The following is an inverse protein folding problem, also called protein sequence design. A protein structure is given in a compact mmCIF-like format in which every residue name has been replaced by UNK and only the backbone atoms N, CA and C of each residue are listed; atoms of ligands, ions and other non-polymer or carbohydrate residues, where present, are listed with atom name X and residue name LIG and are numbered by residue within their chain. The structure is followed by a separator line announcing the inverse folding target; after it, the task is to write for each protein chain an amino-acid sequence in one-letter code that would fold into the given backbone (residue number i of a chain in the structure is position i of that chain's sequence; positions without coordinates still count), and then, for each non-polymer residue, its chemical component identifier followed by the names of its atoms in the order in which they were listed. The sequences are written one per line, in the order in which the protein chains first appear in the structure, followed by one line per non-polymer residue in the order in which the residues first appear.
data_IF_421919263520
#
_entry.id   IF_421919263520
#
_cell.length_a   1.000
_cell.length_b   1.000
_cell.length_c   1.000
_cell.angle_alpha   90.00
_cell.angle_beta   90.00
_cell.angle_gamma   90.00
#
_symmetry.space_group_name_H-M   'P 1'
#
loop_
_entity.id
_entity.type
_entity.pdbx_description
1 polymer ?
#
# COMPACT_ATOMS: atom_id res chain seq x y z
N UNK A 1 22.74 12.37 24.17
CA UNK A 1 21.39 12.16 23.76
C UNK A 1 21.30 10.83 24.24
N UNK A 2 20.03 10.77 24.80
CA UNK A 2 18.92 9.40 24.84
C UNK A 2 18.98 8.42 23.89
N UNK A 3 19.27 7.20 23.91
CA UNK A 3 19.09 6.78 22.89
C UNK A 3 17.87 6.43 23.14
N UNK A 4 16.84 7.02 22.31
CA UNK A 4 15.72 6.34 22.49
C UNK A 4 15.43 4.96 21.24
N UNK A 5 15.25 4.19 22.13
CA UNK A 5 15.34 2.65 21.12
C UNK A 5 14.05 2.78 20.13
N UNK A 6 14.62 2.76 19.34
CA UNK A 6 13.02 2.76 18.58
C UNK A 6 11.90 1.87 18.72
N UNK A 7 10.32 1.91 18.47
CA UNK A 7 9.73 1.38 19.05
C UNK A 7 9.51 0.20 18.45
N UNK A 8 8.98 -1.33 19.34
CA UNK A 8 9.06 -2.49 18.65
C UNK A 8 7.74 -2.57 17.81
N UNK A 9 6.44 -1.91 18.46
CA UNK A 9 4.87 -1.63 17.56
C UNK A 9 5.03 -0.59 17.10
N UNK A 10 3.96 -1.08 15.71
CA UNK A 10 3.46 0.37 15.47
C UNK A 10 2.48 1.02 16.56
N UNK A 11 2.05 2.62 16.20
CA UNK A 11 1.66 2.85 17.36
C UNK A 11 0.79 3.95 16.35
N UNK A 12 -0.53 4.27 17.19
CA UNK A 12 -1.59 5.02 16.68
C UNK A 12 -3.17 4.64 16.74
N UNK A 13 -3.53 5.11 15.68
CA UNK A 13 -5.43 4.64 15.36
C UNK A 13 -5.45 4.06 14.22
N UNK A 14 -4.89 2.56 14.31
CA UNK A 14 -5.37 1.72 13.18
C UNK A 14 -7.17 1.46 12.60
N UNK A 15 -8.06 1.68 13.50
CA UNK A 15 -9.19 1.84 13.24
C UNK A 15 -10.32 1.47 12.15
N UNK A 16 -9.77 2.63 11.56
CA UNK A 16 -9.80 3.04 9.97
C UNK A 16 -9.04 2.40 8.52
N UNK A 17 -7.75 1.72 9.07
CA UNK A 17 -6.76 1.35 8.14
C UNK A 17 -7.32 0.48 6.88
N UNK A 18 -8.09 -0.85 7.55
CA UNK A 18 -8.71 -1.67 6.55
C UNK A 18 -10.04 -1.37 6.03
N UNK A 19 -10.51 -0.51 6.41
CA UNK A 19 -12.34 -0.22 5.77
C UNK A 19 -11.91 0.53 4.68
N UNK A 20 -13.40 0.25 3.94
CA UNK A 20 -13.72 0.75 3.15
C UNK A 20 -14.89 1.96 2.60
N UNK A 21 -15.05 2.72 1.80
CA UNK A 21 -15.89 3.61 2.20
C UNK A 21 -16.49 4.56 3.40
N UNK A 22 -14.79 5.34 4.16
CA UNK A 22 -15.19 6.11 4.89
C UNK A 22 -16.23 7.33 4.64
N UNK A 23 -16.51 7.28 3.46
CA UNK A 23 -17.42 8.78 3.27
C UNK A 23 -18.35 8.13 2.32
N UNK A 24 -19.61 8.30 2.25
CA UNK A 24 -21.01 8.27 1.70
C UNK A 24 -20.35 8.35 -0.15
N UNK A 25 -20.34 7.38 -0.89
CA UNK A 25 -19.75 7.34 -2.39
C UNK A 25 -20.16 8.90 -2.46
N UNK A 26 -19.26 9.34 -3.64
CA UNK A 26 -19.86 10.42 -5.11
C UNK A 26 -19.45 9.83 -5.60
N UNK A 27 -20.41 9.74 -6.74
CA UNK A 27 -20.53 9.14 -8.21
C UNK A 27 -19.65 9.53 -8.92
N UNK A 28 -18.56 8.78 -9.58
CA UNK A 28 -17.60 8.98 -10.31
C UNK A 28 -16.08 9.55 -9.84
N UNK A 29 -16.50 10.21 -8.14
CA UNK A 29 -15.71 10.53 -7.76
C UNK A 29 -14.84 9.95 -6.55
N UNK A 30 -15.51 8.99 -5.96
CA UNK A 30 -15.02 8.24 -4.88
C UNK A 30 -13.92 7.36 -5.20
N UNK A 31 -12.86 7.23 -4.58
CA UNK A 31 -11.43 6.25 -4.60
C UNK A 31 -11.10 5.83 -3.62
N UNK A 32 -11.37 4.85 -3.46
CA UNK A 32 -10.32 4.01 -2.09
C UNK A 32 -9.19 3.62 -2.49
N UNK A 33 -7.72 3.32 -1.94
CA UNK A 33 -6.75 2.30 -2.02
C UNK A 33 -6.28 2.16 -0.61
N UNK A 34 -5.21 1.63 -1.07
CA UNK A 34 -4.40 1.02 0.21
C UNK A 34 -2.76 1.61 -0.96
N UNK A 35 -1.74 2.31 -0.61
CA UNK A 35 -0.49 1.81 -1.06
C UNK A 35 0.90 1.80 -0.66
N UNK A 36 1.83 1.40 -0.90
CA UNK A 36 2.59 1.74 -0.38
C UNK A 36 3.90 2.54 -1.15
N UNK A 37 5.07 3.19 -0.55
CA UNK A 37 6.47 3.49 -1.75
C UNK A 37 7.36 2.73 -0.52
N UNK A 38 8.10 1.65 -1.38
CA UNK A 38 9.35 1.57 -0.63
C UNK A 38 10.26 1.57 -1.56
N UNK A 39 11.60 1.96 -0.60
CA UNK A 39 12.93 2.61 -1.58
C UNK A 39 13.59 1.40 -0.59
N UNK A 40 14.27 0.54 -1.25
CA UNK A 40 15.40 -0.59 -0.98
C UNK A 40 16.97 0.40 -1.23
N UNK A 41 17.46 -0.08 -0.43
CA UNK A 41 18.96 0.08 -0.31
C UNK A 41 19.66 -0.58 -1.91
N UNK A 42 20.72 0.43 -2.17
CA UNK A 42 21.49 -0.48 -2.90
C UNK A 42 22.87 -0.90 -2.63
N UNK A 43 23.30 -1.76 -2.15
CA UNK A 43 24.08 -2.53 -1.62
C UNK A 43 25.82 -2.48 -2.45
N UNK A 44 25.58 -1.31 -3.44
CA UNK A 44 26.49 -1.17 -4.28
C UNK A 44 27.02 0.42 -4.24
N UNK A 45 26.23 1.43 -3.13
CA UNK A 45 25.90 2.71 -3.06
C UNK A 45 25.43 3.48 -4.18
N UNK A 46 24.75 3.12 -5.53
CA UNK A 46 24.47 4.19 -6.29
C UNK A 46 22.95 4.99 -5.59
N UNK A 47 23.34 6.28 -6.08
CA UNK A 47 22.89 7.64 -5.44
C UNK A 47 21.55 7.19 -5.38
N UNK A 48 20.68 6.40 -6.52
CA UNK A 48 19.15 6.19 -7.13
C UNK A 48 19.29 4.97 -6.43
N UNK A 49 18.50 3.80 -5.60
CA UNK A 49 18.56 2.91 -4.71
C UNK A 49 16.90 2.18 -5.80
N UNK A 50 16.88 1.46 -5.39
CA UNK A 50 15.46 0.40 -6.77
C UNK A 50 14.21 1.12 -5.76
N UNK A 51 13.23 0.78 -6.08
CA UNK A 51 11.82 2.09 -5.78
C UNK A 51 10.75 0.92 -6.19
N UNK A 52 9.86 0.38 -5.12
CA UNK A 52 8.46 0.10 -5.71
C UNK A 52 7.29 0.73 -5.19
N UNK A 53 6.75 0.89 -6.17
CA UNK A 53 5.14 1.72 -5.65
C UNK A 53 4.56 0.72 -5.83
N UNK A 54 3.43 0.16 -5.01
CA UNK A 54 2.19 -0.52 -5.20
C UNK A 54 1.20 -0.14 -4.35
N UNK A 55 -0.22 -0.23 -5.13
CA UNK A 55 -1.66 0.17 -5.11
C UNK A 55 -2.36 -0.87 -4.76
N UNK A 56 -3.40 -0.99 -4.07
CA UNK A 56 -4.72 -1.85 -4.04
C UNK A 56 -5.78 -0.90 -3.86
N UNK A 57 -6.72 -1.23 -5.01
CA UNK A 57 -8.01 0.44 -5.03
C UNK A 57 -9.02 -0.64 -5.69
N UNK A 58 -9.58 0.26 -5.03
CA UNK A 58 -11.32 0.49 -6.27
C UNK A 58 -11.70 1.84 -6.67
N UNK A 59 -12.51 1.88 -6.82
CA UNK A 59 -13.06 3.28 -7.47
C UNK A 59 -14.39 3.01 -7.65
N UNK A 60 -15.44 4.18 -7.14
CA UNK A 60 -17.01 4.29 -7.70
C UNK A 60 -17.23 4.87 -8.27
N UNK A 61 -16.52 4.22 -9.93
CA UNK A 61 -16.78 4.32 -10.97
C UNK A 61 -17.51 3.67 -11.48
N UNK A 62 -18.23 3.95 -13.27
CA UNK A 62 -18.38 3.29 -14.39
C UNK A 62 -16.97 2.83 -15.45
N UNK A 63 -16.17 3.26 -15.13
CA UNK A 63 -14.95 3.37 -16.16
C UNK A 63 -13.79 4.01 -15.60
N UNK A 64 -12.42 2.92 -14.85
CA UNK A 64 -11.45 3.74 -14.62
C UNK A 64 -10.25 3.68 -15.93
N UNK A 65 -9.08 4.45 -16.06
CA UNK A 65 -7.88 3.74 -16.79
C UNK A 65 -7.10 3.94 -16.47
N UNK A 66 -6.25 2.58 -16.15
CA UNK A 66 -4.84 2.60 -15.40
C UNK A 66 -3.74 2.21 -16.20
N UNK A 67 -2.41 2.99 -16.67
CA UNK A 67 -1.54 2.19 -17.25
C UNK A 67 -2.17 1.70 -18.94
N UNK A 68 -3.12 2.95 -19.63
CA UNK A 68 -3.71 2.82 -20.64
C UNK A 68 -4.40 1.80 -20.38
N UNK A 69 -5.15 0.91 -19.34
CA UNK A 69 -5.65 -0.48 -19.42
C UNK A 69 -7.13 0.08 -19.22
N UNK A 70 -8.22 -0.11 -19.57
CA UNK A 70 -9.86 0.42 -19.14
C UNK A 70 -9.92 -0.91 -17.89
N UNK A 71 -10.42 -0.06 -16.88
CA UNK A 71 -11.21 -1.34 -15.92
C UNK A 71 -12.23 -0.81 -15.49
N UNK A 72 -13.28 -1.00 -15.19
CA UNK A 72 -14.39 -1.49 -15.19
C UNK A 72 -15.15 -1.88 -14.06
N UNK A 73 -15.01 -1.21 -12.76
CA UNK A 73 -15.66 -1.86 -10.99
C UNK A 73 -16.78 -2.43 -11.18
N UNK A 74 -17.77 -3.87 -11.13
CA UNK A 74 -18.32 -4.47 -11.26
C UNK A 74 -18.90 -4.24 -9.68
N UNK A 75 -20.39 -3.37 -9.42
CA UNK A 75 -20.62 -3.06 -7.93
C UNK A 75 -20.41 -2.27 -7.25
N UNK A 76 -20.93 -2.58 -6.00
CA UNK A 76 -20.53 -2.68 -4.83
C UNK A 76 -19.47 -3.30 -3.69
N UNK A 77 -18.82 -3.21 -3.33
CA UNK A 77 -18.30 -4.19 -2.16
C UNK A 77 -19.52 -5.39 -1.49
N UNK A 78 -19.08 -6.14 -1.46
CA UNK A 78 -20.03 -7.42 -0.66
C UNK A 78 -19.28 -7.67 0.49
N UNK A 79 -19.91 -8.57 1.67
CA UNK A 79 -18.95 -9.22 2.32
C UNK A 79 -18.95 -10.88 2.04
N UNK A 80 -17.50 -11.41 2.33
CA UNK A 80 -17.59 -12.91 2.56
C UNK A 80 -17.98 -13.57 3.39
N UNK A 81 -18.08 -14.79 3.89
CA UNK A 81 -18.83 -15.18 5.18
C UNK A 81 -18.43 -15.15 6.48
N UNK A 82 -16.90 -14.57 6.70
CA UNK A 82 -16.12 -13.78 7.83
C UNK A 82 -15.89 -12.34 7.97
N UNK A 83 -17.34 -11.95 7.44
CA UNK A 83 -17.32 -9.98 7.56
C UNK A 83 -16.27 -9.62 6.65
N UNK A 84 -15.14 -10.08 6.03
CA UNK A 84 -14.48 -9.68 4.60
C UNK A 84 -14.79 -8.71 4.13
N UNK A 85 -14.76 -7.29 3.32
CA UNK A 85 -15.03 -7.30 2.45
C UNK A 85 -14.57 -7.71 0.99
N UNK A 86 -15.30 -7.71 0.70
CA UNK A 86 -15.01 -8.21 -1.25
C UNK A 86 -15.68 -7.11 -1.91
N UNK A 87 -14.05 -7.19 -2.46
CA UNK A 87 -14.01 -5.75 -3.65
C UNK A 87 -13.89 -6.04 -5.04
N UNK A 88 -14.11 -5.90 -5.88
CA UNK A 88 -14.01 -5.86 -7.35
C UNK A 88 -12.82 -4.79 -7.62
N UNK A 89 -11.48 -4.97 -7.67
CA UNK A 89 -10.52 -3.95 -7.79
C UNK A 89 -9.83 -4.33 -8.36
N UNK A 90 -8.33 -3.36 -7.92
CA UNK A 90 -6.73 -3.38 -9.08
C UNK A 90 -5.66 -3.02 -7.84
N UNK A 91 -4.82 -4.71 -8.61
CA UNK A 91 -3.52 -4.35 -7.66
C UNK A 91 -2.77 -3.64 -8.90
N UNK A 92 -1.84 -2.61 -8.98
CA UNK A 92 -1.78 -2.17 -9.43
C UNK A 92 0.60 -1.73 -9.01
N UNK A 93 1.20 -1.82 -10.06
CA UNK A 93 2.63 -1.40 -9.22
C UNK A 93 3.92 -1.42 -10.29
N UNK A 94 4.60 -0.04 -9.89
CA UNK A 94 5.62 0.17 -10.60
C UNK A 94 7.01 -0.32 -9.73
N UNK A 95 7.57 -0.67 -10.52
CA UNK A 95 9.12 -1.44 -9.78
C UNK A 95 10.35 0.20 -11.35
N UNK A 96 11.49 0.86 -10.19
CA UNK A 96 12.20 1.75 -11.05
C UNK A 96 13.14 0.41 -10.26
N UNK A 97 14.14 -0.14 -11.11
CA UNK A 97 15.56 -0.89 -10.77
C UNK A 97 16.53 -0.41 -10.76
N UNK A 98 16.72 0.97 -10.74
CA UNK A 98 17.62 1.79 -10.24
C UNK A 98 18.18 2.46 -11.40
N UNK A 99 17.61 1.92 -13.00
CA UNK A 99 17.80 2.62 -14.15
C UNK A 99 16.81 3.05 -15.09
N UNK A 100 15.83 2.28 -14.80
CA UNK A 100 14.51 2.33 -15.30
C UNK A 100 13.24 2.28 -14.59
N UNK A 101 12.46 2.66 -15.25
CA UNK A 101 11.30 2.25 -14.79
C UNK A 101 10.48 0.96 -15.60
N UNK A 102 9.85 -0.07 -14.81
CA UNK A 102 9.12 -1.07 -15.12
C UNK A 102 7.77 -0.35 -14.91
N UNK A 103 7.17 -0.13 -16.17
CA UNK A 103 5.33 0.49 -16.08
C UNK A 103 4.91 -0.20 -17.14
N UNK A 104 3.64 -1.09 -16.61
CA UNK A 104 3.88 -1.53 -15.41
C UNK A 104 4.45 -2.87 -15.03
N UNK A 105 4.41 -2.74 -13.79
CA UNK A 105 5.04 -3.88 -13.27
C UNK A 105 4.07 -5.11 -12.52
N UNK A 106 2.95 -4.91 -11.82
CA UNK A 106 1.54 -5.18 -11.82
C UNK A 106 0.89 -4.51 -12.24
N UNK A 107 -0.08 -5.06 -13.10
CA UNK A 107 -1.90 -4.39 -13.64
C UNK A 107 -2.59 -5.78 -13.35
N UNK A 108 -3.54 -5.99 -12.72
CA UNK A 108 -4.48 -6.71 -12.24
C UNK A 108 -5.42 -6.17 -11.94
N UNK A 109 -6.44 -6.68 -12.82
CA UNK A 109 -7.82 -6.22 -12.36
C UNK A 109 -8.53 -7.90 -11.69
N UNK A 110 -9.08 -7.53 -10.50
CA UNK A 110 -8.81 -9.00 -9.14
C UNK A 110 -10.10 -8.52 -8.21
N UNK A 111 -10.92 -9.65 -7.86
CA UNK A 111 -11.54 -9.73 -6.67
C UNK A 111 -10.22 -9.33 -5.54
N UNK A 112 -10.47 -8.56 -4.43
CA UNK A 112 -9.71 -8.81 -3.43
C UNK A 112 -10.93 -8.24 -2.15
N UNK A 113 -10.39 -9.05 -0.93
CA UNK A 113 -10.89 -9.61 0.36
C UNK A 113 -10.23 -7.89 1.13
N UNK A 114 -10.61 -7.23 1.81
CA UNK A 114 -10.03 -6.38 3.01
C UNK A 114 -10.57 -6.80 4.09
N UNK A 115 -9.56 -6.94 4.96
CA UNK A 115 -9.87 -7.81 6.03
C UNK A 115 -9.53 -7.04 7.53
N UNK A 116 -10.32 -7.04 8.66
CA UNK A 116 -10.08 -5.92 9.45
C UNK A 116 -8.94 -6.68 10.92
N UNK A 117 -9.04 -6.69 11.88
CA UNK A 117 -8.58 -7.22 12.89
C UNK A 117 -9.07 -8.40 13.40
N UNK A 118 -11.14 -8.57 13.31
CA UNK A 118 -11.76 -9.18 13.12
C UNK A 118 -11.95 -9.87 12.95
N UNK A 119 -11.57 -10.12 11.47
CA UNK A 119 -11.35 -11.17 10.61
C UNK A 119 -10.62 -12.76 10.89
N UNK A 120 -10.89 -13.76 10.78
CA UNK A 120 -10.05 -15.22 10.87
C UNK A 120 -8.80 -15.00 9.69
N UNK A 121 -7.47 -15.44 10.11
CA UNK A 121 -6.55 -15.59 8.83
C UNK A 121 -6.94 -16.03 7.88
N UNK A 122 -6.62 -15.24 7.09
CA UNK A 122 -7.02 -16.03 4.82
C UNK A 122 -6.29 -17.07 5.24
N UNK A 123 -6.39 -18.44 4.99
CA UNK A 123 -6.37 -19.92 4.65
C UNK A 123 -5.18 -19.67 3.94
N UNK A 124 -3.94 -20.52 4.01
CA UNK A 124 -2.66 -19.74 3.70
C UNK A 124 -1.86 -18.70 4.28
N UNK A 125 -2.14 -18.24 4.59
CA UNK A 125 -1.42 -16.66 5.46
C UNK A 125 -1.10 -17.62 6.90
N UNK A 126 0.43 -17.12 6.65
CA UNK A 126 1.42 -17.47 8.42
C UNK A 126 0.99 -16.18 9.08
N UNK A 127 1.26 -15.13 8.34
CA UNK A 127 0.80 -13.64 9.00
C UNK A 127 -0.69 -13.31 8.84
N UNK A 128 -1.18 -12.17 10.10
CA UNK A 128 -2.47 -11.51 9.64
C UNK A 128 -2.71 -11.50 11.23
N UNK A 129 -4.14 -11.22 11.48
CA UNK A 129 -4.65 -10.97 12.60
C UNK A 129 -4.97 -9.50 13.04
N UNK A 130 -4.27 -8.61 12.41
CA UNK A 130 -4.14 -6.99 12.30
C UNK A 130 -4.69 -6.32 11.04
N UNK A 131 -5.31 -7.13 10.64
CA UNK A 131 -6.09 -7.09 9.29
C UNK A 131 -5.27 -6.82 7.86
N UNK A 132 -6.02 -6.69 6.88
CA UNK A 132 -4.78 -6.28 5.75
C UNK A 132 -5.95 -6.68 4.10
N UNK A 133 -5.12 -6.50 3.10
CA UNK A 133 -5.90 -7.07 2.06
C UNK A 133 -5.02 -8.31 1.33
N UNK A 134 -5.92 -9.14 0.48
CA UNK A 134 -5.05 -10.60 0.09
C UNK A 134 -6.33 -10.87 -1.72
N UNK A 135 -5.58 -11.18 -2.51
CA UNK A 135 -6.20 -11.33 -3.29
C UNK A 135 -6.09 -12.99 -3.32
N UNK A 136 -8.12 -13.60 -3.09
CA UNK A 136 -8.26 -14.98 -2.85
C UNK A 136 -7.22 -16.34 -3.48
N UNK A 137 -7.26 -15.78 -4.50
CA UNK A 137 -6.56 -17.05 -5.61
C UNK A 137 -4.87 -16.80 -5.85
N UNK A 138 -4.82 -15.69 -5.14
CA UNK A 138 -2.95 -15.66 -5.12
C UNK A 138 -2.54 -15.02 -3.35
N UNK A 139 -3.17 -15.45 -2.82
CA UNK A 139 -2.97 -15.17 -0.99
C UNK A 139 -1.34 -15.28 -0.58
N UNK A 140 -0.60 -16.47 -1.09
CA UNK A 140 1.02 -16.00 -0.40
C UNK A 140 1.51 -15.19 -1.40
N UNK A 141 0.94 -14.61 -2.69
CA UNK A 141 1.93 -14.04 -3.64
C UNK A 141 1.31 -12.39 -3.96
N UNK A 142 -0.06 -11.97 -3.89
CA UNK A 142 -0.49 -10.75 -3.32
C UNK A 142 -1.29 -10.75 -2.27
N UNK A 143 -0.72 -9.99 -1.57
CA UNK A 143 -1.13 -9.48 -0.38
C UNK A 143 0.12 -8.73 1.04
N UNK A 144 -1.20 -8.33 1.68
CA UNK A 144 -0.73 -7.53 2.53
C UNK A 144 -1.05 -7.11 3.74
N UNK A 145 -0.66 -6.99 4.16
CA UNK A 145 -1.33 -6.65 6.01
C UNK A 145 -0.38 -5.89 7.27
N UNK A 146 -1.01 -6.28 8.55
CA UNK A 146 -0.56 -6.04 10.10
C UNK A 146 -0.59 -7.02 10.53
N UNK A 147 -0.03 -7.41 11.10
CA UNK A 147 0.39 -8.91 12.27
C UNK A 147 -0.63 -8.36 13.82
N UNK A 148 -0.98 -9.20 14.68
CA UNK A 148 -1.89 -8.59 15.64
C UNK A 148 -1.49 -7.98 16.66
N UNK A 149 0.21 -8.31 16.88
CA UNK A 149 0.88 -7.80 17.82
C UNK A 149 1.31 -6.41 17.52
N UNK A 150 1.20 -6.12 15.90
CA UNK A 150 1.38 -4.79 15.85
C UNK A 150 2.76 -4.67 15.44
N UNK A 151 3.84 -5.54 15.14
CA UNK A 151 5.40 -5.54 15.26
C UNK A 151 5.48 -5.26 14.01
N UNK A 152 4.93 -5.73 12.61
CA UNK A 152 5.19 -5.33 11.75
C UNK A 152 3.95 -5.54 10.59
N UNK A 153 3.86 -4.97 9.25
CA UNK A 153 3.47 -5.13 8.43
C UNK A 153 3.91 -6.70 7.57
N UNK A 154 3.03 -7.03 6.55
CA UNK A 154 4.06 -7.77 5.28
C UNK A 154 3.60 -7.00 4.01
N UNK A 155 4.07 -7.50 3.26
CA UNK A 155 3.99 -6.79 1.94
C UNK A 155 4.29 -8.74 0.38
N UNK A 156 3.61 -9.41 0.43
CA UNK A 156 3.91 -10.11 -0.82
C UNK A 156 3.25 -9.74 -1.85
N UNK A 157 4.01 -9.85 -3.10
CA UNK A 157 4.21 -9.54 -4.25
C UNK A 157 4.50 -10.97 -5.13
N UNK A 158 3.62 -10.69 -6.73
CA UNK A 158 4.40 -11.45 -7.84
C UNK A 158 4.40 -10.59 -8.80
N UNK A 159 5.71 -10.40 -9.57
CA UNK A 159 5.25 -9.72 -10.88
C UNK A 159 4.23 -10.19 -11.93
N UNK A 160 3.78 -9.55 -12.75
CA UNK A 160 3.53 -9.94 -14.25
C UNK A 160 4.40 -10.17 -15.37
N UNK A 161 4.27 -11.65 -15.99
CA UNK A 161 4.98 -12.23 -16.35
C UNK A 161 5.63 -11.02 -17.90
N UNK A 162 5.04 -10.50 -18.32
CA UNK A 162 5.34 -9.83 -19.47
C UNK A 162 6.55 -8.30 -18.58
N UNK A 163 6.39 -7.88 -17.64
CA UNK A 163 7.31 -7.22 -16.60
C UNK A 163 8.70 -8.19 -16.37
N UNK A 164 8.19 -9.42 -15.78
CA UNK A 164 9.75 -10.41 -15.30
C UNK A 164 10.23 -10.67 -16.47
N UNK A 165 9.39 -10.80 -18.38
CA UNK A 165 10.07 -11.39 -18.91
C UNK A 165 11.22 -9.94 -19.31
N UNK A 166 10.54 -8.84 -19.21
CA UNK A 166 11.36 -7.33 -19.25
C UNK A 166 12.68 -7.07 -18.60
N UNK A 167 12.38 -8.01 -17.02
CA UNK A 167 13.73 -8.20 -15.61
C UNK A 167 13.65 -7.64 -14.88
N UNK A 168 12.06 -6.84 -14.54
CA UNK A 168 11.73 -6.91 -13.27
C UNK A 168 11.59 -8.10 -12.39
N UNK A 169 11.78 -7.92 -10.98
CA UNK A 169 11.72 -9.11 -10.32
C UNK A 169 10.28 -9.68 -10.56
N UNK A 170 10.77 -11.19 -10.34
CA UNK A 170 9.36 -12.36 -10.33
C UNK A 170 8.78 -12.14 -9.08
N UNK A 171 9.32 -12.22 -7.55
CA UNK A 171 8.90 -11.82 -6.47
C UNK A 171 9.47 -11.46 -5.22
N UNK A 172 8.22 -10.76 -4.60
CA UNK A 172 9.29 -9.92 -3.93
C UNK A 172 7.93 -10.53 -2.08
N UNK A 173 8.58 -10.54 -1.06
CA UNK A 173 8.28 -10.94 0.19
C UNK A 173 8.75 -10.04 0.98
N UNK A 174 8.24 -8.97 1.79
CA UNK A 174 8.95 -8.34 2.28
C UNK A 174 7.99 -7.68 3.96
N UNK A 175 8.93 -7.98 4.64
CA UNK A 175 8.67 -7.17 6.31
C UNK A 175 9.37 -5.43 6.53
N UNK A 176 7.93 -5.19 7.10
CA UNK A 176 8.01 -3.99 7.20
C UNK A 176 7.76 -3.08 8.93
N UNK A 177 8.89 -3.11 9.53
CA UNK A 177 8.95 -3.02 10.96
C UNK A 177 9.19 -0.96 11.69
N UNK A 178 8.39 -0.93 12.41
CA UNK A 178 8.96 0.66 13.21
C UNK A 178 9.80 0.91 13.10
N UNK A 179 10.23 1.86 12.62
CA UNK A 179 11.31 2.74 12.10
C UNK A 179 12.14 3.63 13.14
N UNK A 180 10.92 4.39 13.60
CA UNK A 180 11.36 5.48 14.79
C UNK A 180 9.61 5.86 15.45
N UNK A 181 10.22 6.54 16.87
CA UNK A 181 8.39 6.68 17.07
C UNK A 181 7.77 8.12 16.31
N UNK A 182 8.54 8.58 15.63
CA UNK A 182 7.68 9.74 15.03
C UNK A 182 7.26 9.18 13.33
N UNK A 183 7.74 8.22 12.94
CA UNK A 183 7.56 7.66 11.66
C UNK A 183 6.36 6.47 12.10
N UNK A 184 7.10 5.82 12.96
CA UNK A 184 5.91 4.67 12.56
C UNK A 184 4.70 4.95 13.72
N UNK A 185 4.26 5.81 13.46
CA UNK A 185 2.62 6.54 14.16
C UNK A 185 1.62 6.25 13.12
N UNK A 186 0.46 5.68 13.13
CA UNK A 186 -0.85 5.67 12.28
C UNK A 186 -0.92 7.38 12.43
N UNK A 187 -1.07 8.00 11.47
CA UNK A 187 -1.61 9.15 11.65
C UNK A 187 -3.06 9.72 10.67
N UNK A 188 -3.79 9.26 11.54
CA UNK A 188 -5.45 9.65 10.14
C UNK A 188 -5.46 11.65 10.06
N UNK A 189 -6.29 12.06 8.97
CA UNK A 189 -6.18 13.08 8.64
C UNK A 189 -7.69 13.55 7.60
N UNK A 190 -8.41 13.89 8.11
CA UNK A 190 -9.80 14.01 7.20
C UNK A 190 -10.18 16.04 7.06
N UNK A 191 -10.62 15.67 5.91
CA UNK A 191 -11.05 17.08 5.36
C UNK A 191 -12.53 16.92 4.52
N UNK A 192 -13.27 17.75 4.68
CA UNK A 192 -14.53 18.13 4.53
C UNK A 192 -14.82 19.20 3.48
N UNK A 193 -15.12 19.54 2.39
CA UNK A 193 -15.35 20.26 1.44
C UNK A 193 -16.41 20.54 0.99
N UNK A 194 -17.00 21.93 -0.02
CA UNK A 194 -18.41 21.83 -0.17
C UNK A 194 -18.51 20.40 -1.28
N UNK A 195 -20.19 20.24 -1.31
CA UNK A 195 -20.79 19.57 -1.69
C UNK A 195 -20.71 17.97 -1.65
N UNK A 196 -20.16 17.93 -0.33
CA UNK A 196 -19.65 16.34 0.24
C UNK A 196 -18.11 16.02 -0.23
N UNK A 197 -17.07 16.49 -1.25
CA UNK A 197 -15.86 16.42 -1.80
C UNK A 197 -15.03 16.31 -0.20
N UNK A 198 -14.20 15.55 0.20
CA UNK A 198 -13.13 15.68 0.57
C UNK A 198 -11.83 14.48 0.78
N UNK A 199 -10.86 14.23 1.77
CA UNK A 199 -10.95 12.49 1.75
C UNK A 199 -10.43 12.66 3.39
N UNK A 200 -10.47 10.91 3.53
CA UNK A 200 -9.65 10.94 4.58
C UNK A 200 -8.54 9.98 4.40
N UNK A 201 -7.78 10.06 5.14
CA UNK A 201 -6.46 9.28 4.71
C UNK A 201 -5.63 9.19 6.57
N UNK A 202 -5.23 7.76 6.04
CA UNK A 202 -4.14 7.63 7.45
C UNK A 202 -2.86 7.18 6.94
N UNK A 203 -1.60 7.23 7.62
CA UNK A 203 -0.22 7.47 6.88
C UNK A 203 0.43 6.99 8.41
N UNK A 204 1.34 5.89 7.42
CA UNK A 204 2.59 5.78 8.50
C UNK A 204 3.38 6.25 7.61
N UNK A 205 4.70 7.11 8.17
CA UNK A 205 5.41 7.75 7.86
C UNK A 205 6.68 7.29 7.27
N UNK A 206 7.21 6.18 7.51
CA UNK A 206 8.18 5.43 7.63
C UNK A 206 8.45 4.16 8.67
N UNK A 207 8.74 3.18 7.95
CA UNK A 207 9.55 1.77 8.08
C UNK A 207 10.26 1.58 7.90
N UNK A 208 11.24 0.82 8.58
CA UNK A 208 12.41 -0.02 8.32
C UNK A 208 11.77 -1.30 7.41
N UNK A 209 12.45 -1.89 6.07
CA UNK A 209 12.12 -2.78 5.42
C UNK A 209 13.19 -4.00 5.29
N UNK A 210 12.92 -5.29 5.21
CA UNK A 210 13.83 -6.46 5.37
C UNK A 210 13.08 -7.24 4.81
N UNK A 211 13.35 -8.50 4.21
CA UNK A 211 13.15 -9.65 2.91
C UNK A 211 13.88 -10.02 1.72
N UNK A 212 13.16 -10.39 1.02
CA UNK A 212 13.52 -10.91 -0.30
C UNK A 212 12.96 -10.46 -1.72
N UNK A 213 13.70 -10.16 -2.68
CA UNK A 213 13.15 -9.86 -4.07
C UNK A 213 13.87 -10.98 -4.52
N UNK A 214 13.45 -11.85 -5.22
CA UNK A 214 14.13 -13.41 -6.23
C UNK A 214 14.77 -13.98 -5.69
N UNK A 215 14.54 -13.96 -3.98
CA UNK A 215 15.30 -14.65 -3.05
C UNK A 215 16.62 -14.03 -2.42
N UNK A 216 16.68 -13.09 -3.32
CA UNK A 216 17.73 -12.28 -2.38
C UNK A 216 17.50 -11.39 -1.58
N UNK A 217 18.51 -11.57 0.01
CA UNK A 217 18.02 -10.41 0.66
C UNK A 217 17.67 -8.78 0.36
N UNK A 218 16.88 -7.90 0.63
CA UNK A 218 17.13 -6.48 0.60
C UNK A 218 16.58 -6.21 2.15
N UNK A 219 17.19 -5.10 2.07
CA UNK A 219 16.48 -3.77 3.20
C UNK A 219 16.53 -2.56 2.87
N UNK A 220 16.05 -1.78 3.58
CA UNK A 220 15.09 -0.07 2.73
C UNK A 220 14.22 0.45 4.13
N UNK A 221 13.67 1.00 3.30
CA UNK A 221 12.68 1.88 3.87
C UNK A 221 11.45 1.97 2.93
N UNK A 222 10.31 2.37 3.81
CA UNK A 222 8.77 2.37 3.32
C UNK A 222 8.13 3.43 3.86
N UNK A 223 7.47 3.98 3.35
CA UNK A 223 5.73 4.56 3.42
C UNK A 223 4.58 3.48 3.00
N UNK A 224 3.33 3.93 3.89
CA UNK A 224 1.88 3.24 3.55
C UNK A 224 1.29 4.64 3.63
N UNK A 225 0.59 4.23 2.85
CA UNK A 225 -0.95 5.02 3.01
C UNK A 225 -2.13 4.55 3.08
N UNK A 226 -3.28 4.64 3.81
CA UNK A 226 -4.72 4.42 3.18
C UNK A 226 -5.77 5.61 3.12
N UNK A 227 -5.74 5.58 1.47
CA UNK A 227 -6.68 6.83 1.80
C UNK A 227 -8.30 6.33 0.97
N UNK A 228 -9.29 7.38 1.47
CA UNK A 228 -10.84 7.68 0.71
C UNK A 228 -10.25 8.79 0.16
N UNK A 229 -10.83 9.34 -0.83
CA UNK A 229 -10.48 10.37 -1.17
C UNK A 229 -11.93 10.80 -2.43
N UNK A 230 -12.83 11.80 -2.60
CA UNK A 230 -13.84 12.43 -3.15
C UNK A 230 -13.59 14.08 -3.14
N UNK A 231 -13.20 13.73 -4.58
CA UNK A 231 -12.98 14.80 -4.88
C UNK A 231 -12.47 14.68 -7.10
N UNK A 232 -12.29 15.89 -7.65
CA UNK A 232 -11.60 15.88 -9.22
C UNK A 232 -9.96 15.64 -8.51
N UNK A 233 -9.41 14.76 -9.43
CA UNK A 233 -7.92 14.52 -9.50
C UNK A 233 -7.39 15.39 -10.27
N UNK A 234 -6.80 16.31 -9.53
CA UNK A 234 -6.05 17.49 -10.46
C UNK A 234 -4.54 16.69 -10.67
N UNK A 235 -3.98 16.96 -11.42
CA UNK A 235 -2.48 16.27 -11.52
C UNK A 235 -1.61 16.72 -10.50
N UNK A 236 -1.16 15.98 -9.64
CA UNK A 236 -0.22 16.30 -8.45
C UNK A 236 1.23 15.62 -8.69
N UNK A 237 2.23 15.83 -8.16
CA UNK A 237 3.37 15.81 -7.98
C UNK A 237 3.46 15.38 -6.66
N UNK A 238 4.22 13.86 -6.09
CA UNK A 238 4.06 13.51 -4.42
C UNK A 238 5.46 13.15 -4.90
N UNK A 239 5.89 12.79 -3.28
CA UNK A 239 7.34 12.29 -3.23
C UNK A 239 7.58 12.51 -1.26
N UNK A 240 8.34 11.10 -1.10
CA UNK A 240 8.96 11.24 0.36
C UNK A 240 10.11 10.84 0.46
N UNK A 241 11.08 11.49 1.04
CA UNK A 241 12.55 11.14 1.71
C UNK A 241 12.35 11.20 2.77
N UNK A 242 13.61 10.07 3.31
CA UNK A 242 13.61 9.48 4.35
C UNK A 242 15.01 9.82 4.13
N UNK A 243 15.99 10.19 5.87
CA UNK A 243 16.69 10.12 6.11
C UNK A 243 17.30 9.27 7.23
N UNK A 244 18.76 9.22 7.22
CA UNK A 244 19.61 8.42 8.35
C UNK A 244 19.75 8.76 10.10
N UNK A 245 18.88 9.99 10.15
CA UNK A 245 18.91 10.40 11.26
C UNK A 245 17.42 10.40 11.75
N UNK A 246 16.79 10.21 10.89
CA UNK A 246 15.17 9.50 11.40
C UNK A 246 14.32 10.88 10.92
N UNK A 247 14.73 11.62 9.81
CA UNK A 247 13.89 12.84 9.40
C UNK A 247 13.19 12.36 8.43
N UNK A 248 12.43 12.76 8.16
CA UNK A 248 11.66 12.78 6.62
C UNK A 248 10.86 14.42 5.99
N UNK A 249 10.96 14.05 4.55
CA UNK A 249 10.67 15.09 3.99
C UNK A 249 9.43 14.70 3.15
N UNK A 250 7.90 14.69 3.13
CA UNK A 250 6.78 14.94 2.72
C UNK A 250 6.10 15.84 1.57
N UNK A 251 6.38 15.76 0.62
CA UNK A 251 6.29 17.07 -0.11
C UNK A 251 4.94 16.48 -1.29
N UNK A 252 4.08 17.50 -1.60
CA UNK A 252 2.68 17.67 -2.44
C UNK A 252 3.08 18.87 -3.42
N UNK A 253 3.19 18.57 -4.53
CA UNK A 253 2.90 19.92 -5.54
C UNK A 253 1.73 19.43 -6.76
N UNK A 254 0.63 20.80 -6.61
CA UNK A 254 -0.33 20.70 -7.48
C UNK A 254 0.15 21.79 -8.61
N UNK A 255 0.00 21.38 -10.27
CA UNK A 255 0.13 22.40 -11.00
C UNK A 255 -0.87 22.96 -11.09
#
# INVERSE_FOLDING_TARGET
MENSTAPTTFQGDFSTMWQLGLREPLWHMTWDWWWWLVMLDDPDGAPWGKQLMVLWSTKDNDRVQVNGTPWTPIGRPGKDEHGGMVIDGMVCAWWFDGQRMHEPYIKRTCDMIAMDDQHPSWPGLTQGNGGGAVVPLLPEDLSMGLNSDRESFWLNLVGDAEAVEGGAPAKMSLTLTPWNPAMSVARPSTATYAAGMGYDILRVHGTKVAGTVDGEEVSGTAYFQKVCVQAPSPPWYWGVLHFEDGSYICLLYTS
#
